data_IF_776980974242
#
_entry.id   IF_776980974242
#
_cell.length_a   1.000
_cell.length_b   1.000
_cell.length_c   1.000
_cell.angle_alpha   90.00
_cell.angle_beta   90.00
_cell.angle_gamma   90.00
#
_symmetry.space_group_name_H-M   'P 1'
#
loop_
_entity.id
_entity.type
_entity.pdbx_description
1 polymer ?
#
# COMPACT_ATOMS: atom_id res chain seq x y z
N UNK A 1 -4.57 -7.48 0.95
CA UNK A 1 -3.60 -6.20 1.03
C UNK A 1 -3.97 -4.86 1.55
N UNK A 2 -5.01 -4.13 0.45
CA UNK A 2 -5.97 -3.17 0.97
C UNK A 2 -6.48 -2.69 2.43
N UNK A 3 -6.78 -4.15 3.06
CA UNK A 3 -7.50 -4.11 4.54
C UNK A 3 -5.94 -3.75 5.13
N UNK A 4 -5.00 -4.31 5.07
CA UNK A 4 -3.84 -4.45 5.97
C UNK A 4 -3.11 -2.99 5.77
N UNK A 5 -3.31 -2.52 4.55
CA UNK A 5 -2.71 -1.15 4.26
C UNK A 5 -3.43 -0.13 4.80
N UNK A 6 -4.63 0.27 4.91
CA UNK A 6 -5.85 0.73 5.96
C UNK A 6 -5.57 0.55 7.50
N UNK A 7 -4.79 -0.49 7.65
CA UNK A 7 -4.65 -0.34 9.33
C UNK A 7 -3.17 -0.39 9.76
N UNK A 8 -2.51 0.01 8.87
CA UNK A 8 -0.86 0.36 8.66
C UNK A 8 -0.59 0.34 10.30
N UNK A 9 -0.88 2.14 10.25
CA UNK A 9 -0.75 2.88 11.43
C UNK A 9 -0.58 2.29 13.13
N UNK A 10 -1.30 1.27 13.24
CA UNK A 10 -0.91 0.31 14.50
C UNK A 10 0.29 -0.43 14.64
N UNK A 11 0.93 -0.97 13.48
CA UNK A 11 2.17 -1.46 13.45
C UNK A 11 3.40 -0.61 13.82
N UNK A 12 4.64 -1.04 14.22
CA UNK A 12 5.59 -0.42 14.27
C UNK A 12 6.45 0.62 13.46
N UNK A 13 6.89 1.86 12.94
CA UNK A 13 7.56 2.39 11.91
C UNK A 13 8.22 1.02 10.91
N UNK A 14 9.36 0.72 11.86
CA UNK A 14 10.29 -0.47 10.82
C UNK A 14 9.27 -1.12 9.70
N UNK A 15 8.42 -1.58 10.38
CA UNK A 15 6.76 -2.77 9.52
C UNK A 15 6.56 -1.79 8.82
N UNK A 16 6.23 -0.85 9.00
CA UNK A 16 5.14 0.09 8.18
C UNK A 16 5.92 -0.08 6.78
N UNK A 17 7.36 0.77 7.29
CA UNK A 17 8.34 0.98 6.03
C UNK A 17 8.00 -0.50 4.73
N UNK A 18 8.16 -1.39 5.85
CA UNK A 18 8.17 -2.62 4.94
C UNK A 18 7.39 -2.96 4.50
N UNK A 19 5.53 -2.81 4.62
CA UNK A 19 4.78 -3.02 3.96
C UNK A 19 4.50 -1.90 3.15
N UNK A 20 5.11 -0.45 3.19
CA UNK A 20 4.38 0.60 1.98
C UNK A 20 5.40 0.11 1.19
N UNK A 21 6.60 -0.18 1.43
CA UNK A 21 7.59 -0.83 0.00
C UNK A 21 7.21 -1.94 -0.75
N UNK A 22 7.06 -2.94 -0.11
CA UNK A 22 6.11 -4.09 -0.61
C UNK A 22 4.88 -3.63 -1.59
N UNK A 23 4.06 -3.00 -1.04
CA UNK A 23 2.69 -2.42 -1.66
C UNK A 23 3.10 -1.34 -2.69
N UNK A 24 3.99 -0.72 -2.67
CA UNK A 24 4.36 0.22 -3.91
C UNK A 24 4.93 -0.88 -5.15
N UNK A 25 5.92 -1.32 -4.23
CA UNK A 25 6.94 -2.61 -5.72
C UNK A 25 6.06 -3.53 -6.60
N UNK A 26 5.19 -4.09 -5.51
CA UNK A 26 4.53 -5.37 -6.23
C UNK A 26 2.81 -5.11 -6.64
N UNK A 27 2.26 -4.96 -5.21
CA UNK A 27 0.41 -4.87 -5.25
C UNK A 27 -0.02 -3.66 -5.82
N UNK A 28 0.65 -2.42 -6.22
CA UNK A 28 0.24 -1.21 -7.06
C UNK A 28 0.29 -1.58 -8.46
N UNK A 29 1.50 -2.55 -9.42
CA UNK A 29 1.94 -2.50 -10.35
C UNK A 29 0.89 -3.89 -10.88
N UNK A 30 0.65 -4.86 -10.16
CA UNK A 30 -0.56 -6.10 -9.99
C UNK A 30 -1.60 -5.39 -10.24
N UNK A 31 -2.49 -4.20 -9.38
CA UNK A 31 -3.55 -4.13 -9.17
C UNK A 31 -3.68 -3.26 -11.19
N UNK A 32 -3.02 -2.40 -11.01
CA UNK A 32 -2.84 -1.87 -12.63
C UNK A 32 -2.82 -2.99 -13.95
N UNK A 33 -1.94 -4.13 -13.60
CA UNK A 33 -1.79 -4.55 -14.63
C UNK A 33 -2.98 -5.79 -14.76
N UNK A 34 -3.95 -5.94 -13.50
CA UNK A 34 -5.22 -6.42 -13.62
C UNK A 34 -6.09 -5.41 -13.91
N UNK A 35 -5.85 -4.18 -14.63
CA UNK A 35 -7.28 -3.47 -14.49
C UNK A 35 -7.93 -2.62 -13.63
N UNK A 36 -7.49 -3.08 -12.03
CA UNK A 36 -8.29 -2.54 -11.43
C UNK A 36 -7.77 -0.98 -10.80
N UNK A 37 -8.07 0.04 -11.47
CA UNK A 37 -7.80 1.49 -11.19
C UNK A 37 -8.02 2.06 -9.83
N UNK A 38 -9.00 1.92 -9.20
CA UNK A 38 -9.71 2.36 -8.25
C UNK A 38 -8.50 1.34 -7.12
N UNK A 39 -8.45 0.14 -6.86
CA UNK A 39 -7.57 -0.34 -5.92
C UNK A 39 -6.37 0.36 -5.62
N UNK A 40 -5.58 -0.03 -6.90
CA UNK A 40 -4.44 0.63 -7.81
C UNK A 40 -4.03 2.48 -6.81
N UNK A 41 -4.97 3.18 -7.25
CA UNK A 41 -5.53 4.78 -6.24
C UNK A 41 -5.24 4.29 -4.86
N UNK A 42 -6.40 3.69 -4.11
CA UNK A 42 -6.27 3.14 -2.93
C UNK A 42 -5.30 2.84 -2.06
N UNK A 43 -4.58 1.95 -2.69
CA UNK A 43 -3.37 1.30 -2.33
C UNK A 43 -2.41 2.74 -2.08
N UNK A 44 -2.07 3.42 -3.14
CA UNK A 44 -1.02 4.22 -3.26
C UNK A 44 -1.22 5.72 -2.74
N UNK A 45 -2.98 5.98 -2.06
CA UNK A 45 -3.21 6.90 -0.91
C UNK A 45 -3.05 6.50 0.06
N UNK A 46 -2.84 5.21 0.36
CA UNK A 46 -2.40 5.21 1.83
C UNK A 46 -0.91 4.54 2.22
N UNK A 47 -0.18 4.60 0.83
CA UNK A 47 1.63 4.34 0.72
C UNK A 47 2.32 6.05 0.87
N UNK A 48 1.18 7.15 -0.05
CA UNK A 48 1.79 8.31 0.79
C UNK A 48 1.41 9.23 1.91
N UNK A 49 0.08 8.93 2.37
CA UNK A 49 -0.59 8.81 3.60
C UNK A 49 0.83 8.51 5.00
N UNK A 50 1.37 7.41 4.94
CA UNK A 50 2.21 6.81 5.84
C UNK A 50 4.13 6.55 5.58
N UNK A 51 4.49 7.13 4.42
CA UNK A 51 5.45 7.17 3.68
C UNK A 51 6.65 7.79 4.85
N UNK A 52 6.15 8.27 5.93
CA UNK A 52 6.96 9.14 7.00
C UNK A 52 7.74 8.09 7.96
#
# INVERSE_FOLDING_TARGET
>A
RLDNIKTIFIKPVKRRQEIILETQQEFIPLAEYLKLPEIAIELNKYCELYAT
#
